data_IF_649116072234
#
_entry.id   IF_649116072234
#
_cell.length_a   1.000
_cell.length_b   1.000
_cell.length_c   1.000
_cell.angle_alpha   90.00
_cell.angle_beta   90.00
_cell.angle_gamma   90.00
#
_symmetry.space_group_name_H-M   'P 1'
#
loop_
_entity.id
_entity.type
_entity.pdbx_description
1 polymer ?
#
# COMPACT_ATOMS: atom_id res chain seq x y z
N UNK A 1 -16.25 14.06 -22.70
CA UNK A 1 -16.91 13.41 -21.02
C UNK A 1 -15.84 14.27 -20.45
N UNK A 2 -16.89 15.05 -19.93
CA UNK A 2 -16.12 15.86 -18.82
C UNK A 2 -15.41 15.62 -17.47
N UNK A 3 -14.30 15.89 -17.64
CA UNK A 3 -12.99 15.16 -16.18
C UNK A 3 -13.63 15.49 -14.79
N UNK A 4 -14.66 16.15 -14.65
CA UNK A 4 -15.47 16.38 -13.54
C UNK A 4 -15.92 15.72 -12.80
N UNK A 5 -16.28 14.34 -13.31
CA UNK A 5 -17.14 13.48 -12.71
C UNK A 5 -17.00 11.77 -12.77
N UNK A 6 -15.59 11.72 -12.83
CA UNK A 6 -14.58 10.45 -13.45
C UNK A 6 -14.42 10.37 -11.58
N UNK A 7 -15.07 8.95 -11.66
CA UNK A 7 -15.10 8.21 -10.09
C UNK A 7 -13.66 7.31 -9.92
N UNK A 8 -12.57 7.88 -8.77
CA UNK A 8 -11.18 7.03 -8.59
C UNK A 8 -11.11 6.74 -7.26
N UNK A 9 -10.47 5.84 -7.34
CA UNK A 9 -9.80 5.01 -6.03
C UNK A 9 -8.36 4.86 -5.72
N UNK A 10 -7.87 4.70 -5.03
CA UNK A 10 -6.65 4.97 -4.52
C UNK A 10 -6.54 2.58 -5.11
N UNK A 11 -5.40 1.83 -5.87
CA UNK A 11 -5.35 0.59 -6.49
C UNK A 11 -4.96 -0.17 -5.28
N UNK A 12 -6.51 -0.82 -4.29
CA UNK A 12 -6.60 -1.64 -3.19
C UNK A 12 -5.64 -3.01 -3.47
N UNK A 13 -4.46 -3.22 -4.87
CA UNK A 13 -3.08 -3.99 -4.81
C UNK A 13 -1.93 -3.52 -3.87
N UNK A 14 -2.15 -2.10 -3.93
CA UNK A 14 -1.35 -1.54 -3.07
C UNK A 14 -1.88 -1.58 -1.38
N UNK A 15 -1.09 -1.82 -0.23
CA UNK A 15 -1.54 -1.17 1.08
C UNK A 15 -0.66 0.11 1.29
N UNK A 16 -1.05 1.14 2.35
CA UNK A 16 -0.48 2.00 2.94
C UNK A 16 -0.51 1.89 4.41
N UNK A 17 1.37 2.31 4.88
CA UNK A 17 1.56 1.85 6.72
C UNK A 17 1.60 3.07 6.91
N UNK A 18 1.87 3.20 8.23
CA UNK A 18 2.82 4.46 8.83
C UNK A 18 2.89 3.67 10.07
N UNK A 19 4.17 3.70 10.21
CA UNK A 19 5.44 3.39 11.15
C UNK A 19 6.15 4.44 11.75
N UNK A 20 5.67 4.86 13.22
CA UNK A 20 5.98 6.08 13.49
C UNK A 20 6.05 7.49 12.94
N UNK A 21 7.18 7.70 12.26
CA UNK A 21 7.76 8.71 11.33
C UNK A 21 8.08 8.44 9.92
N UNK A 22 7.63 7.46 9.32
CA UNK A 22 7.50 7.12 7.77
C UNK A 22 6.38 6.34 7.32
N UNK A 23 5.84 6.00 6.19
CA UNK A 23 4.72 5.86 5.55
C UNK A 23 5.97 5.02 4.83
N UNK A 24 4.49 3.65 4.13
CA UNK A 24 5.12 3.01 3.33
C UNK A 24 4.24 2.80 2.99
N UNK A 25 4.07 2.36 0.76
CA UNK A 25 3.34 2.09 -0.15
C UNK A 25 3.91 0.48 -0.22
N UNK A 26 2.74 -0.61 -0.47
CA UNK A 26 3.44 -1.50 -0.38
C UNK A 26 2.21 -2.77 -1.46
N UNK A 27 2.62 -3.86 -1.94
CA UNK A 27 2.12 -4.44 -2.62
C UNK A 27 1.75 -6.03 -1.48
N UNK A 28 0.30 -5.99 -1.62
CA UNK A 28 -0.57 -6.53 -0.97
C UNK A 28 -0.83 -8.22 -1.85
N UNK A 29 -0.78 -9.05 -0.74
CA UNK A 29 -1.06 -10.75 -0.97
C UNK A 29 -1.95 -10.98 -2.33
N UNK A 30 -0.83 -11.88 -3.10
CA UNK A 30 -1.82 -12.46 -4.63
C UNK A 30 -1.96 -11.75 -5.63
N UNK A 31 -0.51 -10.33 -5.88
CA UNK A 31 -0.61 -9.67 -6.95
C UNK A 31 -1.27 -10.44 -8.53
N UNK A 32 -2.84 -10.35 -8.63
CA UNK A 32 -3.59 -10.42 -10.00
C UNK A 32 -3.50 -9.22 -10.24
N UNK A 33 -3.13 -8.32 -11.01
CA UNK A 33 -3.12 -6.96 -12.09
C UNK A 33 -3.81 -7.41 -12.94
N UNK A 34 -5.19 -6.63 -13.21
CA UNK A 34 -5.68 -7.15 -14.52
C UNK A 34 -5.05 -6.63 -15.26
N UNK A 35 -4.30 -7.21 -16.47
CA UNK A 35 -4.28 -6.31 -17.94
C UNK A 35 -5.38 -6.48 -18.91
N UNK A 36 -5.55 -5.24 -19.44
CA UNK A 36 -6.99 -5.54 -20.11
C UNK A 36 -7.86 -6.29 -20.34
N UNK A 37 -8.73 -6.53 -19.54
CA UNK A 37 -9.63 -7.14 -19.50
C UNK A 37 -9.30 -8.68 -19.62
N UNK A 38 -7.75 -9.24 -19.17
CA UNK A 38 -7.44 -10.79 -19.03
C UNK A 38 -7.20 -10.23 -17.55
N UNK A 39 -7.72 -11.66 -16.90
CA UNK A 39 -7.67 -11.95 -15.60
C UNK A 39 -6.67 -13.19 -15.38
N UNK A 40 -5.75 -12.66 -14.59
CA UNK A 40 -4.21 -13.94 -14.86
C UNK A 40 -3.24 -13.33 -15.01
N UNK A 41 -2.30 -12.31 -14.92
CA UNK A 41 -0.89 -11.92 -15.37
C UNK A 41 -0.86 -12.35 -13.63
N UNK A 42 -0.53 -12.73 -13.23
CA UNK A 42 0.56 -12.82 -11.75
C UNK A 42 1.63 -11.67 -12.21
N UNK A 43 1.81 -10.67 -12.09
CA UNK A 43 2.71 -9.82 -11.64
C UNK A 43 3.41 -10.04 -10.68
N UNK A 44 4.52 -10.44 -10.62
CA UNK A 44 5.44 -10.76 -9.49
C UNK A 44 5.93 -9.64 -8.78
N UNK A 45 5.39 -8.43 -8.86
CA UNK A 45 6.32 -7.36 -8.62
C UNK A 45 5.95 -7.14 -6.29
N UNK A 46 6.51 -7.43 -6.10
CA UNK A 46 6.92 -7.49 -4.86
C UNK A 46 7.47 -5.67 -4.75
N UNK A 47 6.44 -4.84 -4.13
CA UNK A 47 6.48 -3.74 -4.12
C UNK A 47 6.46 -3.07 -2.57
N UNK A 48 7.77 -2.63 -1.80
CA UNK A 48 7.74 -2.08 -0.54
C UNK A 48 8.82 -0.75 -0.51
N UNK A 49 8.31 0.22 -0.56
CA UNK A 49 9.22 1.67 -0.57
C UNK A 49 8.27 2.39 0.56
N UNK A 50 9.72 3.27 1.00
CA UNK A 50 9.55 4.32 1.74
C UNK A 50 9.09 5.73 0.83
N UNK A 51 7.59 5.82 1.77
CA UNK A 51 7.06 7.53 1.52
C UNK A 51 7.03 8.43 1.95
N UNK A 52 6.88 9.34 1.81
CA UNK A 52 6.51 10.72 2.60
C UNK A 52 5.61 10.78 2.88
N UNK A 53 4.96 10.77 4.28
CA UNK A 53 3.41 10.73 5.01
C UNK A 53 2.92 11.37 4.23
N UNK A 54 2.93 12.58 3.54
CA UNK A 54 1.88 13.47 3.47
C UNK A 54 1.34 12.69 2.22
N UNK A 55 1.99 11.77 1.28
CA UNK A 55 1.72 11.10 0.22
C UNK A 55 0.95 10.04 0.48
N UNK A 56 0.82 9.24 1.72
CA UNK A 56 0.13 8.42 2.65
C UNK A 56 -1.43 8.88 3.11
N UNK A 57 -1.00 9.98 3.07
CA UNK A 57 -1.93 10.72 3.73
C UNK A 57 -3.52 11.14 2.21
N UNK A 58 -2.45 11.90 1.57
CA UNK A 58 -3.10 12.09 0.22
C UNK A 58 -3.92 11.00 -0.74
N UNK A 59 -3.08 10.00 -1.05
CA UNK A 59 -3.62 8.59 -1.36
C UNK A 59 -4.82 8.15 -0.18
N UNK A 60 -4.66 8.20 1.01
CA UNK A 60 -5.83 7.49 1.84
C UNK A 60 -7.33 8.77 1.77
N UNK A 61 -7.51 9.36 1.24
CA UNK A 61 -8.12 10.23 0.69
C UNK A 61 -9.21 9.77 -0.55
N UNK A 62 -8.79 8.78 -1.20
CA UNK A 62 -9.00 8.08 -1.95
C UNK A 62 -8.59 6.65 -2.47
N UNK A 63 -8.99 6.44 -0.73
CA UNK A 63 -9.20 4.60 -0.07
C UNK A 63 -10.45 4.46 -0.56
N UNK A 64 -11.61 5.08 -0.75
CA UNK A 64 -13.29 4.45 -0.82
C UNK A 64 -13.15 5.39 -2.24
N UNK A 65 -14.16 4.67 -3.03
CA UNK A 65 -14.50 5.45 -4.49
C UNK A 65 -14.60 7.23 -4.21
N UNK A 66 -14.19 7.82 -4.95
CA UNK A 66 -14.34 9.21 -4.94
C UNK A 66 -14.93 10.03 -6.16
N UNK A 67 -15.62 10.91 -6.25
CA UNK A 67 -15.54 11.72 -7.84
C UNK A 67 -13.76 12.98 -7.73
N UNK A 68 -13.17 12.57 -8.67
CA UNK A 68 -12.13 13.44 -9.02
C UNK A 68 -12.13 14.80 -8.54
N UNK A 69 -13.56 15.50 -8.66
CA UNK A 69 -13.65 16.60 -8.23
C UNK A 69 -13.65 17.16 -6.87
N UNK A 70 -14.33 16.23 -6.24
CA UNK A 70 -14.67 15.97 -4.74
C UNK A 70 -12.79 15.88 -4.08
N UNK A 71 -12.06 14.70 -4.98
CA UNK A 71 -10.79 14.26 -4.36
C UNK A 71 -9.63 15.42 -4.10
N UNK A 72 -9.87 16.76 -5.74
CA UNK A 72 -9.18 17.60 -5.48
C UNK A 72 -9.50 18.99 -4.71
N UNK A 73 -10.25 19.30 -4.46
CA UNK A 73 -11.04 19.81 -3.26
C UNK A 73 -10.54 19.37 -2.27
N UNK A 74 -10.52 18.34 -1.68
CA UNK A 74 -10.29 17.88 -0.46
C UNK A 74 -8.64 17.59 -0.14
N UNK A 75 -7.98 17.61 -1.58
CA UNK A 75 -6.40 17.65 -0.75
C UNK A 75 -5.90 19.53 -1.08
N UNK A 76 -7.14 20.23 -1.65
CA UNK A 76 -6.70 21.51 -1.60
C UNK A 76 -7.24 22.13 -0.38
N UNK A 77 -7.70 21.89 -0.25
CA UNK A 77 -8.45 21.87 1.75
C UNK A 77 -7.19 21.35 2.73
N UNK A 78 -7.04 20.89 2.25
CA UNK A 78 -6.35 19.86 3.10
C UNK A 78 -4.37 20.61 3.54
N UNK A 79 -4.15 20.93 2.01
CA UNK A 79 -2.93 21.64 2.24
C UNK A 79 -2.79 23.05 2.06
N UNK A 80 -4.04 23.63 1.96
CA UNK A 80 -4.24 25.23 2.10
C UNK A 80 -3.59 25.29 0.53
N UNK A 81 -3.93 24.77 -0.29
CA UNK A 81 -3.42 25.55 -1.91
C UNK A 81 -5.18 25.59 -2.90
N UNK A 82 -4.40 26.06 -3.79
CA UNK A 82 -5.51 26.38 -5.12
C UNK A 82 -5.90 24.73 -5.33
N UNK A 83 -6.88 24.67 -6.30
CA UNK A 83 -7.58 23.17 -6.90
C UNK A 83 -6.53 22.92 -7.99
N UNK A 84 -5.85 24.02 -8.53
CA UNK A 84 -4.77 23.93 -9.85
C UNK A 84 -3.99 23.29 -9.30
N UNK A 85 -3.03 23.75 -7.99
CA UNK A 85 -1.89 23.21 -7.28
C UNK A 85 -2.37 22.01 -6.87
N UNK A 86 -3.19 21.54 -6.02
CA UNK A 86 -3.55 20.19 -5.75
C UNK A 86 -3.59 19.12 -7.21
N UNK A 87 -4.78 19.58 -8.12
CA UNK A 87 -4.36 19.21 -9.33
C UNK A 87 -3.05 18.39 -10.05
N UNK A 88 -2.31 19.37 -10.20
CA UNK A 88 -0.75 19.62 -10.59
C UNK A 88 -0.09 18.11 -9.47
N UNK A 89 -0.41 18.42 -8.34
CA UNK A 89 0.46 17.33 -7.28
C UNK A 89 -0.28 16.25 -7.17
N UNK A 90 -1.57 15.69 -8.02
CA UNK A 90 -2.13 14.64 -7.73
C UNK A 90 -1.83 14.13 -9.65
N UNK A 91 -1.56 14.74 -10.45
CA UNK A 91 -1.79 14.20 -12.03
C UNK A 91 -0.70 13.20 -12.10
N UNK A 92 0.27 12.93 -11.67
CA UNK A 92 1.42 12.00 -11.73
C UNK A 92 0.94 11.00 -11.06
N UNK A 93 -0.04 10.27 -10.03
CA UNK A 93 -0.44 9.64 -9.61
C UNK A 93 -1.54 8.40 -10.11
N UNK A 94 -2.21 9.54 -11.35
CA UNK A 94 -3.74 8.80 -12.54
C UNK A 94 -2.79 7.84 -13.55
N UNK A 95 -3.94 7.08 -13.76
CA UNK A 95 -3.25 6.43 -15.16
C UNK A 95 -1.90 5.91 -15.31
N UNK A 96 -0.88 6.25 -14.76
CA UNK A 96 0.33 5.53 -14.95
C UNK A 96 0.72 4.42 -14.74
N UNK A 97 1.07 4.00 -16.06
CA UNK A 97 1.24 2.33 -15.88
C UNK A 97 2.84 2.16 -15.66
N UNK A 98 3.66 2.73 -15.14
CA UNK A 98 5.25 2.90 -15.09
C UNK A 98 5.39 3.29 -13.68
N UNK A 99 6.38 2.79 -12.85
CA UNK A 99 6.90 3.29 -11.48
C UNK A 99 7.39 4.80 -12.09
N UNK A 100 7.02 5.78 -10.75
CA UNK A 100 7.57 7.29 -10.67
C UNK A 100 8.29 7.91 -9.54
N UNK A 101 8.71 9.17 -9.39
CA UNK A 101 9.04 9.54 -8.60
C UNK A 101 8.08 10.32 -8.10
N UNK A 102 8.12 10.89 -6.59
CA UNK A 102 7.48 12.37 -6.93
C UNK A 102 8.42 13.25 -5.40
N UNK A 103 8.55 13.83 -5.29
CA UNK A 103 9.58 15.17 -4.18
C UNK A 103 8.36 15.88 -3.49
N UNK A 104 9.01 15.78 -2.15
CA UNK A 104 8.08 16.98 -0.95
C UNK A 104 8.89 16.98 -0.28
N UNK A 105 9.39 18.28 0.20
CA UNK A 105 10.06 18.64 1.48
C UNK A 105 11.46 18.34 0.92
N UNK A 106 11.89 18.28 0.04
CA UNK A 106 13.25 17.70 -0.23
C UNK A 106 13.09 16.31 -0.38
N UNK A 107 12.46 15.37 0.10
CA UNK A 107 12.61 14.15 0.14
C UNK A 107 11.85 13.33 -1.23
N UNK A 108 12.55 12.68 -1.89
CA UNK A 108 12.14 11.87 -2.77
C UNK A 108 11.31 10.60 -2.62
N UNK A 109 10.26 10.40 -3.07
CA UNK A 109 9.59 8.96 -3.01
C UNK A 109 9.13 8.46 -3.76
N UNK A 110 9.50 7.25 -4.10
CA UNK A 110 8.92 5.86 -5.07
C UNK A 110 7.61 5.59 -5.14
N UNK A 111 6.59 5.28 -6.52
CA UNK A 111 5.75 4.96 -6.25
C UNK A 111 5.30 4.07 -7.04
N UNK A 112 4.87 2.88 -7.25
CA UNK A 112 4.37 1.82 -8.20
C UNK A 112 3.46 2.37 -9.49
N UNK A 113 3.36 1.65 -10.22
CA UNK A 113 2.23 1.88 -11.46
C UNK A 113 0.83 1.60 -11.23
N UNK A 114 0.02 2.65 -11.60
CA UNK A 114 -1.18 2.60 -11.29
C UNK A 114 -1.65 2.96 -10.16
N UNK A 115 -1.45 3.65 -9.19
CA UNK A 115 -1.33 4.19 -7.41
C UNK A 115 -2.85 4.67 -7.48
N UNK A 116 -3.62 5.10 -8.04
CA UNK A 116 -4.47 5.98 -8.49
C UNK A 116 -5.86 5.22 -9.90
N UNK A 117 -6.18 4.10 -9.91
CA UNK A 117 -7.18 4.25 -10.58
C UNK A 117 -8.73 4.41 -11.04
N UNK A 118 -9.22 4.39 -12.22
CA UNK A 118 -10.92 4.70 -12.55
C UNK A 118 -11.27 3.45 -11.67
N UNK A 119 -12.36 3.89 -10.85
CA UNK A 119 -13.64 2.44 -10.27
C UNK A 119 -13.98 1.29 -10.75
N UNK A 120 -14.20 1.38 -11.76
CA UNK A 120 -14.55 0.54 -12.56
C UNK A 120 -13.67 -0.51 -13.30
N UNK A 121 -12.25 0.15 -13.02
CA UNK A 121 -10.79 -1.00 -12.96
C UNK A 121 -10.95 -1.54 -11.40
N UNK A 122 -11.04 -1.40 -10.63
CA UNK A 122 -10.69 -1.95 -9.50
C UNK A 122 -11.78 -2.99 -9.35
N UNK A 123 -10.82 -4.07 -8.55
CA UNK A 123 -11.10 -5.87 -8.59
C UNK A 123 -11.22 -6.36 -7.43
N UNK A 124 -11.00 -5.40 -6.45
CA UNK A 124 -10.39 -5.87 -4.80
C UNK A 124 -11.31 -4.76 -3.68
N UNK A 125 -11.46 -5.68 -2.83
CA UNK A 125 -12.20 -5.05 -1.39
C UNK A 125 -11.11 -4.10 -1.40
N UNK A 126 -11.74 -2.52 -1.14
CA UNK A 126 -10.90 -1.47 -0.86
C UNK A 126 -10.72 -1.52 0.94
N UNK A 127 -9.56 -1.31 0.80
CA UNK A 127 -8.84 -0.83 2.60
C UNK A 127 -9.51 0.50 2.73
N UNK A 128 -10.40 0.86 3.91
CA UNK A 128 -10.33 2.25 4.18
C UNK A 128 -9.53 2.42 5.27
N UNK A 129 -8.85 3.71 4.87
CA UNK A 129 -7.61 4.58 5.99
C UNK A 129 -8.31 5.48 6.11
N UNK A 130 -7.65 5.94 7.61
CA UNK A 130 -7.81 7.14 8.42
C UNK A 130 -6.87 8.38 8.17
N UNK A 131 -6.98 9.07 7.21
CA UNK A 131 -6.07 10.10 6.96
C UNK A 131 -5.05 10.57 7.80
N UNK A 132 -5.53 11.26 9.33
CA UNK A 132 -5.42 10.93 10.91
C UNK A 132 -4.34 10.13 10.87
N UNK A 133 -4.19 8.72 10.89
CA UNK A 133 -3.19 7.84 10.91
C UNK A 133 -1.83 8.24 10.80
N UNK A 134 -1.91 9.11 9.16
CA UNK A 134 -0.64 9.32 8.45
C UNK A 134 0.06 10.01 9.02
N UNK A 135 -0.57 10.96 9.89
CA UNK A 135 -0.30 12.20 10.80
C UNK A 135 1.25 11.73 11.46
N UNK A 136 1.86 13.25 11.43
CA UNK A 136 3.76 13.41 11.35
C UNK A 136 4.31 14.43 12.27
N UNK A 137 4.88 14.10 13.39
CA UNK A 137 5.82 15.13 14.15
C UNK A 137 6.74 15.51 13.25
N UNK A 138 7.34 14.11 12.92
CA UNK A 138 8.66 14.40 11.92
C UNK A 138 9.07 13.19 11.31
N UNK A 139 9.50 13.57 9.87
CA UNK A 139 10.34 12.39 8.99
C UNK A 139 11.11 11.94 9.21
N UNK A 140 11.49 10.51 9.36
CA UNK A 140 12.91 10.03 9.14
C UNK A 140 12.69 8.87 8.08
N UNK A 141 13.29 8.84 7.07
CA UNK A 141 13.54 8.32 5.61
C UNK A 141 14.93 7.71 5.10
N UNK A 142 15.36 8.05 6.43
CA UNK A 142 17.25 7.57 6.71
C UNK A 142 17.45 6.13 6.84
N UNK A 143 16.32 5.71 8.10
CA UNK A 143 16.71 4.90 8.85
C UNK A 143 17.07 3.29 7.39
N UNK A 144 17.79 2.25 7.82
CA UNK A 144 18.04 1.08 6.69
C UNK A 144 16.50 0.19 6.94
N UNK A 145 16.18 -0.31 8.13
CA UNK A 145 14.75 -1.00 8.83
C UNK A 145 13.45 -0.43 7.17
N UNK A 146 13.10 -1.67 6.24
CA UNK A 146 12.06 -1.31 5.80
C UNK A 146 11.07 -1.15 6.61
N UNK A 147 10.83 -1.73 7.77
CA UNK A 147 9.17 -1.51 9.08
C UNK A 147 10.09 -1.69 9.86
N UNK A 148 9.25 -1.29 11.24
CA UNK A 148 9.19 -1.16 12.45
C UNK A 148 8.96 -2.62 12.94
N UNK A 149 7.59 -3.16 12.67
CA UNK A 149 7.15 -4.25 12.83
C UNK A 149 7.23 -5.20 11.91
N UNK A 150 7.10 -6.84 11.64
CA UNK A 150 7.07 -7.34 10.38
C UNK A 150 5.61 -7.05 9.32
N UNK A 151 5.98 -7.13 8.26
CA UNK A 151 5.01 -7.49 7.35
C UNK A 151 4.37 -8.89 7.37
N UNK A 152 4.97 -9.71 7.61
CA UNK A 152 4.47 -10.99 7.33
C UNK A 152 4.95 -11.75 9.12
N UNK A 153 3.50 -12.31 9.60
CA UNK A 153 4.24 -13.20 10.70
C UNK A 153 3.74 -14.86 10.15
N UNK A 154 4.40 -15.39 9.99
CA UNK A 154 4.18 -17.28 9.81
C UNK A 154 4.01 -18.09 11.75
N UNK A 155 2.81 -18.32 11.18
CA UNK A 155 2.06 -19.11 12.62
C UNK A 155 2.72 -20.62 12.24
N UNK A 156 3.49 -21.27 12.77
CA UNK A 156 3.58 -23.17 13.18
C UNK A 156 3.25 -23.57 13.96
N UNK A 157 1.49 -23.90 14.30
CA UNK A 157 0.82 -24.76 15.33
C UNK A 157 1.60 -26.04 16.03
N UNK A 158 2.32 -26.60 15.19
CA UNK A 158 3.16 -27.77 15.59
C UNK A 158 4.16 -27.76 14.59
N UNK A 159 5.44 -28.65 14.98
CA UNK A 159 6.75 -29.00 14.31
C UNK A 159 6.29 -30.41 13.61
N UNK A 160 4.84 -31.11 13.88
CA UNK A 160 4.60 -32.41 13.27
C UNK A 160 4.80 -32.15 11.49
N UNK A 161 5.63 -33.08 11.16
CA UNK A 161 6.01 -33.51 9.59
C UNK A 161 6.22 -34.98 9.22
N UNK A 162 5.39 -35.48 8.34
CA UNK A 162 5.55 -36.66 7.82
C UNK A 162 6.79 -36.49 6.47
N UNK A 163 7.46 -35.81 6.39
CA UNK A 163 8.59 -35.82 5.20
C UNK A 163 9.43 -35.39 5.78
N UNK A 164 10.77 -35.87 5.46
CA UNK A 164 12.67 -36.13 5.98
C UNK A 164 13.00 -34.78 5.20
N UNK A 165 12.88 -33.67 4.71
CA UNK A 165 13.43 -33.28 4.25
C UNK A 165 14.77 -32.52 4.49
N UNK A 166 16.03 -32.43 3.33
CA UNK A 166 17.43 -31.97 4.33
C UNK A 166 17.69 -30.94 4.31
N UNK A 167 16.94 -30.06 3.65
CA UNK A 167 16.73 -29.08 4.05
C UNK A 167 15.45 -28.17 5.26
N UNK A 168 15.26 -28.94 5.84
CA UNK A 168 14.14 -28.63 6.66
C UNK A 168 14.71 -27.42 7.56
N UNK A 169 13.61 -26.33 7.61
CA UNK A 169 14.21 -25.17 8.66
C UNK A 169 13.02 -25.35 9.52
N UNK A 170 12.17 -26.02 10.36
CA UNK A 170 11.62 -26.82 11.28
C UNK A 170 12.19 -27.82 12.07
N UNK A 171 12.87 -27.07 13.34
CA UNK A 171 13.14 -27.80 14.27
C UNK A 171 12.40 -29.40 14.78
N UNK A 172 13.17 -30.23 13.99
CA UNK A 172 12.63 -31.53 14.23
C UNK A 172 13.17 -32.59 15.29
N UNK A 173 14.34 -31.95 15.95
CA UNK A 173 15.32 -32.50 16.58
C UNK A 173 15.07 -32.28 18.54
N UNK A 174 13.86 -31.36 18.83
CA UNK A 174 13.38 -31.18 20.43
C UNK A 174 11.91 -31.60 20.26
N UNK A 175 11.96 -32.53 19.71
CA UNK A 175 10.35 -33.19 19.75
C UNK A 175 8.88 -32.66 19.38
N UNK A 176 8.15 -33.77 19.22
CA UNK A 176 6.93 -33.07 19.25
C UNK A 176 6.63 -31.94 19.30
N UNK A 177 6.38 -30.75 19.11
CA UNK A 177 6.09 -29.37 19.66
C UNK A 177 4.31 -29.58 19.12
N UNK A 178 3.63 -28.97 19.98
CA UNK A 178 1.89 -28.37 19.26
C UNK A 178 1.45 -27.59 20.27
N UNK A 179 1.12 -25.98 19.95
CA UNK A 179 0.56 -25.19 20.61
C UNK A 179 -0.87 -25.66 20.80
N UNK A 180 -1.66 -25.26 22.47
CA UNK A 180 -2.84 -25.52 22.77
C UNK A 180 -4.13 -24.61 22.34
N UNK A 181 -5.03 -24.65 21.76
CA UNK A 181 -5.88 -23.84 21.45
C UNK A 181 -5.98 -22.38 22.00
N UNK A 182 -5.58 -22.49 23.26
CA UNK A 182 -5.59 -20.90 23.85
C UNK A 182 -4.14 -20.39 23.58
N UNK A 183 -2.79 -20.66 23.26
CA UNK A 183 -1.91 -20.37 22.45
C UNK A 183 -1.92 -20.19 21.47
N UNK A 184 -3.18 -20.44 20.66
CA UNK A 184 -3.23 -19.96 19.25
C UNK A 184 -4.28 -18.79 19.24
N UNK A 185 -5.02 -18.44 20.05
CA UNK A 185 -6.25 -16.62 20.00
C UNK A 185 -5.10 -15.57 20.58
#
# INVERSE_FOLDING_TARGET
>A
MDSTDRKIVFNHFYGLRHDLKRSYIYSREGNLLPVDGQVNIRVNEYWATKIHPIYAMLLSFASIPISYSKYICQIAYFLDITNEEAENIIKPFLDRDEPFHSHYGGVVSQFPRNVIIDTDKATIFPLEYNPEEFNFDSVDLQQERSFYSPSTVVFMPNNTCTTNCVYCYADKTNGHRQMSFDQVK
#
